data_IF_296723470783
#
_entry.id   IF_296723470783
#
_cell.length_a   1.000
_cell.length_b   1.000
_cell.length_c   1.000
_cell.angle_alpha   90.00
_cell.angle_beta   90.00
_cell.angle_gamma   90.00
#
_symmetry.space_group_name_H-M   'P 1'
#
loop_
_entity.id
_entity.type
_entity.pdbx_description
1 polymer ?
#
# COMPACT_ATOMS: atom_id res chain seq x y z
N UNK A 1 -4.72 2.82 -16.15
CA UNK A 1 -5.70 3.11 -15.25
C UNK A 1 -6.90 3.61 -16.33
N UNK A 2 -8.25 3.48 -15.66
CA UNK A 2 -9.42 3.65 -16.07
C UNK A 2 -9.33 5.33 -16.24
N UNK A 3 -9.80 6.39 -16.50
CA UNK A 3 -10.04 7.88 -17.05
C UNK A 3 -11.15 8.40 -16.49
N UNK A 4 -11.65 7.37 -15.78
CA UNK A 4 -13.26 7.59 -14.45
C UNK A 4 -12.53 7.92 -13.17
N UNK A 5 -11.45 6.87 -12.81
CA UNK A 5 -10.72 7.36 -11.29
C UNK A 5 -9.62 9.18 -11.07
N UNK A 6 -10.41 9.53 -10.81
CA UNK A 6 -10.12 11.12 -10.82
C UNK A 6 -9.12 11.41 -9.27
N UNK A 7 -9.20 10.30 -8.20
CA UNK A 7 -8.12 10.50 -7.17
C UNK A 7 -7.96 9.50 -6.27
N UNK A 8 -6.94 8.87 -5.40
CA UNK A 8 -6.83 7.69 -4.76
C UNK A 8 -6.65 8.04 -3.22
N UNK A 9 -6.53 6.85 -2.36
CA UNK A 9 -6.17 7.33 -0.98
C UNK A 9 -5.93 6.00 -0.86
N UNK A 10 -4.48 5.37 -0.52
CA UNK A 10 -4.43 4.19 0.18
C UNK A 10 -3.86 4.03 1.45
N UNK A 11 -3.88 3.44 2.53
CA UNK A 11 -3.57 3.23 4.02
C UNK A 11 -3.20 2.31 4.12
N UNK A 12 -1.95 2.09 4.46
CA UNK A 12 -1.54 0.38 5.01
C UNK A 12 -1.70 -0.27 3.72
N UNK A 13 -0.92 -0.10 2.95
CA UNK A 13 -1.24 -0.96 1.42
C UNK A 13 -0.78 -2.60 1.49
N UNK A 14 -1.66 -3.46 1.61
CA UNK A 14 -1.25 -4.96 1.70
C UNK A 14 -1.61 -5.19 0.25
N UNK A 15 -1.23 -6.54 -0.17
CA UNK A 15 -0.43 -7.46 -1.40
C UNK A 15 0.00 -6.47 -2.48
N UNK A 16 1.67 -5.71 -1.07
CA UNK A 16 2.34 -5.51 -2.07
C UNK A 16 3.93 -5.84 -1.53
N UNK A 17 4.51 -5.83 -2.27
CA UNK A 17 6.01 -7.05 -2.49
C UNK A 17 6.02 -7.97 -1.66
N UNK A 18 5.48 -9.11 -1.89
CA UNK A 18 4.82 -10.19 -1.58
C UNK A 18 6.18 -11.21 -1.07
N UNK A 19 6.82 -11.33 -1.72
CA UNK A 19 8.12 -12.04 -1.95
C UNK A 19 8.74 -11.68 -0.42
N UNK A 20 8.78 -10.15 -0.40
CA UNK A 20 9.95 -9.15 0.53
C UNK A 20 9.01 -9.39 2.04
N UNK A 21 7.78 -9.43 1.79
CA UNK A 21 6.51 -9.38 3.00
C UNK A 21 6.97 -10.74 4.45
N UNK A 22 6.78 -11.55 3.14
CA UNK A 22 6.80 -12.91 4.15
C UNK A 22 8.42 -13.33 4.41
N UNK A 23 9.41 -12.12 4.34
CA UNK A 23 10.88 -12.43 5.03
C UNK A 23 10.35 -11.43 5.75
N UNK A 24 9.91 -10.12 6.07
CA UNK A 24 10.15 -9.13 6.67
C UNK A 24 8.97 -9.22 8.28
N UNK A 25 7.96 -10.01 7.85
CA UNK A 25 6.80 -10.52 8.55
C UNK A 25 6.55 -11.82 9.46
N UNK A 26 6.27 -12.26 10.27
CA UNK A 26 5.55 -13.70 10.91
C UNK A 26 4.11 -13.52 10.92
N UNK A 27 4.00 -12.35 10.72
CA UNK A 27 2.15 -11.74 10.94
C UNK A 27 0.98 -12.15 9.98
N UNK A 28 0.54 -12.54 10.14
CA UNK A 28 -0.94 -13.23 9.24
C UNK A 28 -1.77 -11.64 8.59
N UNK A 29 -2.09 -11.80 7.21
CA UNK A 29 -2.47 -12.96 6.50
C UNK A 29 -0.74 -13.16 5.47
N UNK A 30 0.29 -12.48 5.69
CA UNK A 30 1.32 -13.04 4.82
C UNK A 30 2.04 -14.19 5.46
N UNK A 31 2.06 -14.52 6.79
CA UNK A 31 2.50 -16.08 7.17
C UNK A 31 1.95 -16.94 6.29
N UNK A 32 0.45 -16.63 6.03
CA UNK A 32 -0.48 -17.88 5.53
C UNK A 32 0.22 -18.43 4.36
N UNK A 33 1.16 -17.44 3.43
CA UNK A 33 2.10 -18.62 2.39
C UNK A 33 3.55 -18.59 2.97
N UNK A 34 4.20 -18.74 4.19
CA UNK A 34 4.88 -19.36 4.79
C UNK A 34 4.36 -20.25 5.12
N UNK A 35 3.12 -20.42 5.59
CA UNK A 35 2.87 -21.89 6.10
C UNK A 35 2.86 -22.70 5.06
N UNK A 36 1.75 -22.18 3.69
CA UNK A 36 2.28 -22.73 2.53
C UNK A 36 3.44 -23.62 2.15
N UNK A 37 4.31 -22.75 2.14
CA UNK A 37 5.60 -23.03 1.40
C UNK A 37 6.20 -23.81 2.61
N UNK A 38 6.26 -24.16 3.89
CA UNK A 38 6.22 -25.26 4.72
C UNK A 38 5.97 -26.10 4.78
N UNK A 39 4.77 -26.70 4.36
CA UNK A 39 4.00 -27.47 3.97
C UNK A 39 4.35 -28.13 2.21
N UNK A 40 4.82 -26.81 1.24
CA UNK A 40 4.93 -26.97 -0.08
C UNK A 40 6.28 -26.63 -0.77
N UNK A 41 7.23 -26.75 0.09
CA UNK A 41 8.65 -26.32 -0.23
C UNK A 41 9.22 -26.19 -1.67
N UNK A 42 8.51 -27.62 -2.61
CA UNK A 42 8.78 -27.43 -3.77
C UNK A 42 7.94 -26.05 -5.02
N UNK A 43 6.91 -25.44 -4.58
CA UNK A 43 6.08 -24.62 -4.83
C UNK A 43 6.34 -23.13 -4.65
N UNK A 44 8.01 -23.01 -4.15
CA UNK A 44 8.49 -21.41 -3.82
C UNK A 44 8.05 -20.80 -5.03
N UNK A 45 8.59 -21.34 -6.68
CA UNK A 45 9.06 -20.76 -7.76
C UNK A 45 7.30 -20.17 -8.12
N UNK A 46 6.56 -21.71 -8.17
CA UNK A 46 4.60 -21.06 -8.79
C UNK A 46 4.39 -20.33 -7.74
N UNK A 47 4.52 -20.09 -6.34
CA UNK A 47 4.03 -19.18 -5.75
C UNK A 47 4.38 -17.30 -5.99
N UNK A 48 6.33 -17.46 -6.00
CA UNK A 48 6.62 -16.29 -6.50
C UNK A 48 6.04 -16.03 -8.34
N UNK A 49 5.71 -16.49 -8.68
CA UNK A 49 5.51 -16.22 -10.53
C UNK A 49 4.17 -15.84 -10.39
N UNK A 50 2.86 -16.54 -9.60
CA UNK A 50 1.63 -16.31 -9.39
C UNK A 50 1.43 -14.72 -8.55
N UNK A 51 1.89 -15.05 -7.32
CA UNK A 51 1.45 -13.51 -6.93
C UNK A 51 2.20 -12.40 -7.34
N UNK A 52 3.23 -12.52 -8.24
CA UNK A 52 3.91 -11.61 -9.18
C UNK A 52 2.66 -10.63 -9.84
N UNK A 53 1.78 -11.47 -10.44
CA UNK A 53 0.59 -11.02 -11.39
C UNK A 53 -0.02 -10.24 -10.40
N UNK A 54 -0.06 -10.12 -8.95
CA UNK A 54 -0.99 -9.72 -7.75
C UNK A 54 -0.48 -8.66 -6.96
N UNK A 55 1.04 -8.43 -7.45
CA UNK A 55 1.34 -6.95 -6.59
C UNK A 55 1.31 -6.15 -6.86
N UNK A 56 0.66 -5.34 -6.07
CA UNK A 56 0.39 -3.60 -6.23
C UNK A 56 1.63 -3.16 -6.84
N UNK A 57 2.94 -3.14 -6.23
CA UNK A 57 4.14 -2.85 -6.58
C UNK A 57 4.41 -2.71 -8.64
N UNK A 58 3.86 -3.93 -8.85
CA UNK A 58 3.66 -4.21 -10.23
C UNK A 58 2.74 -3.72 -11.16
N UNK A 59 1.89 -2.80 -10.51
CA UNK A 59 0.94 -1.84 -11.01
C UNK A 59 1.15 -0.36 -11.02
N UNK A 60 1.66 -0.20 -9.61
CA UNK A 60 1.77 1.14 -9.22
C UNK A 60 2.60 2.01 -10.12
N UNK A 61 3.20 1.75 -11.37
CA UNK A 61 3.68 2.89 -12.19
C UNK A 61 2.04 3.15 -13.75
N UNK A 62 1.59 2.38 -13.63
CA UNK A 62 -0.45 2.87 -13.62
C UNK A 62 -0.87 3.84 -13.54
N UNK A 63 -0.45 3.96 -12.30
CA UNK A 63 -1.43 4.78 -11.52
C UNK A 63 -1.16 6.62 -11.44
N UNK A 64 -2.39 7.20 -12.34
CA UNK A 64 -2.01 8.20 -12.74
C UNK A 64 -2.68 9.21 -11.80
N UNK A 65 -3.97 9.28 -11.53
CA UNK A 65 -4.71 9.89 -10.60
C UNK A 65 -3.82 10.96 -9.45
N UNK A 66 -4.12 11.95 -9.03
CA UNK A 66 -3.27 12.20 -7.68
C UNK A 66 -3.95 11.65 -6.68
N UNK A 67 -3.02 11.02 -5.49
CA UNK A 67 -3.03 9.41 -4.78
C UNK A 67 -2.44 10.52 -3.70
N UNK A 68 -3.23 9.97 -2.29
CA UNK A 68 -2.04 9.66 -0.62
C UNK A 68 -2.03 8.82 -0.44
N UNK A 69 -1.04 8.22 0.30
CA UNK A 69 -0.56 7.19 0.93
C UNK A 69 0.18 7.41 2.35
N UNK A 70 -0.32 6.56 3.49
CA UNK A 70 -0.07 6.45 4.44
C UNK A 70 0.48 4.83 4.88
N UNK A 71 1.46 4.78 5.64
CA UNK A 71 1.84 3.56 6.48
C UNK A 71 2.35 4.25 8.00
N UNK A 72 1.92 3.30 8.44
CA UNK A 72 2.50 2.91 10.27
C UNK A 72 4.06 2.69 10.34
N UNK A 73 5.33 3.51 10.67
CA UNK A 73 6.56 2.71 11.24
C UNK A 73 6.88 1.94 11.68
N UNK A 74 5.42 1.11 12.31
CA UNK A 74 5.83 0.09 13.27
C UNK A 74 4.71 -1.12 12.78
N UNK A 75 4.39 -0.91 11.42
CA UNK A 75 3.44 -1.94 10.75
C UNK A 75 4.04 -2.85 10.25
N UNK A 76 3.39 -4.50 11.55
CA UNK A 76 3.85 -5.42 11.22
C UNK A 76 2.58 -6.26 10.43
N UNK A 77 2.03 -6.04 9.92
CA UNK A 77 0.95 -6.96 9.16
C UNK A 77 1.48 -6.25 7.83
N UNK A 78 1.49 -4.93 7.30
CA UNK A 78 1.99 -4.31 6.18
C UNK A 78 3.46 -3.74 6.39
N UNK A 79 4.54 -4.48 6.59
CA UNK A 79 5.84 -3.70 7.37
C UNK A 79 5.94 -2.67 6.09
N UNK A 80 6.83 -1.64 6.27
CA UNK A 80 6.45 0.00 5.65
C UNK A 80 7.42 0.19 4.24
N UNK A 81 8.91 -0.88 4.52
CA UNK A 81 9.35 -1.01 3.57
C UNK A 81 8.24 -1.38 2.27
N UNK A 82 7.51 -2.36 1.96
CA UNK A 82 6.54 -2.81 0.99
C UNK A 82 5.86 -1.37 0.51
N UNK A 83 5.00 -0.89 1.87
CA UNK A 83 4.62 0.67 1.58
C UNK A 83 5.74 1.31 0.68
N UNK A 84 6.48 2.22 0.92
CA UNK A 84 7.50 2.36 0.28
C UNK A 84 8.18 2.23 -0.78
N UNK A 85 8.36 1.09 -1.25
CA UNK A 85 8.08 0.45 -2.78
C UNK A 85 7.65 0.67 -3.27
N UNK A 86 6.03 0.66 -2.99
CA UNK A 86 4.70 0.86 -4.00
C UNK A 86 4.78 2.26 -4.25
N UNK A 87 4.98 3.52 -2.81
CA UNK A 87 5.21 4.76 -2.91
C UNK A 87 6.13 5.18 -4.30
N UNK A 88 7.06 4.59 -4.09
CA UNK A 88 8.55 5.18 -5.28
C UNK A 88 8.00 5.03 -6.17
N UNK A 89 7.36 3.96 -6.90
CA UNK A 89 6.71 2.73 -8.17
C UNK A 89 5.70 4.11 -8.75
N UNK A 90 5.05 4.42 -7.84
CA UNK A 90 3.44 5.25 -8.06
C UNK A 90 4.33 6.20 -9.48
N UNK A 91 3.51 6.12 -10.62
CA UNK A 91 3.34 7.64 -11.96
C UNK A 91 3.02 8.41 -11.59
N UNK A 92 2.17 8.76 -10.61
CA UNK A 92 1.42 10.00 -10.51
C UNK A 92 2.09 11.26 -10.12
N UNK A 93 2.09 12.14 -10.56
CA UNK A 93 2.81 13.43 -10.83
C UNK A 93 2.63 14.18 -8.93
N UNK A 94 1.27 14.16 -9.28
CA UNK A 94 0.92 14.60 -7.55
C UNK A 94 0.55 13.13 -6.96
N UNK A 95 1.82 12.96 -5.88
CA UNK A 95 1.41 12.34 -4.95
C UNK A 95 1.63 12.57 -3.78
N UNK A 96 1.72 11.73 -2.33
CA UNK A 96 2.12 12.06 -1.41
C UNK A 96 2.18 11.05 -0.07
N UNK A 97 3.00 11.00 0.99
CA UNK A 97 3.18 10.01 1.08
C UNK A 97 3.60 10.42 2.99
N UNK A 98 2.33 9.95 3.82
CA UNK A 98 2.34 10.21 5.06
C UNK A 98 2.86 9.00 6.11
N UNK A 99 3.96 8.84 6.47
CA UNK A 99 4.49 7.95 7.43
C UNK A 99 4.21 8.42 9.12
N UNK A 100 3.69 7.92 9.32
CA UNK A 100 3.02 7.76 11.02
C UNK A 100 4.34 7.03 11.89
N UNK A 101 5.47 7.91 12.76
CA UNK A 101 5.93 7.09 13.82
C UNK A 101 5.17 6.94 14.77
N UNK A 102 5.61 5.81 15.34
CA UNK A 102 4.27 5.20 16.87
C UNK A 102 3.44 4.39 16.54
N UNK A 103 2.91 4.25 14.96
CA UNK A 103 1.69 3.92 14.62
C UNK A 103 2.10 2.14 13.92
N UNK A 104 1.15 1.22 14.04
CA UNK A 104 1.31 0.41 13.78
C UNK A 104 -0.08 0.17 12.30
N UNK A 105 -0.52 -1.34 11.93
CA UNK A 105 -1.36 -1.12 10.88
C UNK A 105 -2.38 -0.22 10.99
N UNK A 106 -2.81 0.20 12.15
CA UNK A 106 -3.94 1.68 11.84
C UNK A 106 -3.11 2.81 11.10
N UNK A 107 -1.97 2.69 10.45
CA UNK A 107 -1.31 3.85 10.29
C UNK A 107 -1.86 5.09 10.22
N UNK A 108 -2.09 5.70 11.74
CA UNK A 108 -2.24 7.18 12.34
C UNK A 108 -3.91 7.21 11.64
N UNK A 109 -4.78 6.21 11.17
CA UNK A 109 -6.27 6.09 10.83
C UNK A 109 -6.79 7.42 11.33
N UNK A 110 -6.81 7.55 12.74
CA UNK A 110 -7.56 8.39 13.58
C UNK A 110 -7.44 9.76 13.34
N UNK A 111 -6.11 10.22 13.07
CA UNK A 111 -5.58 11.58 11.92
C UNK A 111 -5.50 11.42 10.78
N UNK A 112 -5.55 10.31 10.06
CA UNK A 112 -5.51 10.46 8.78
C UNK A 112 -6.50 10.95 8.27
N UNK A 113 -7.81 10.44 8.52
CA UNK A 113 -9.29 10.52 7.94
C UNK A 113 -9.70 11.70 7.73
N UNK A 114 -8.89 13.13 8.36
CA UNK A 114 -9.78 14.01 7.82
C UNK A 114 -8.99 14.73 6.97
N UNK A 115 -7.19 14.05 6.63
CA UNK A 115 -7.01 14.09 5.56
C UNK A 115 -7.26 13.99 4.18
N UNK A 116 -7.84 12.55 4.38
CA UNK A 116 -8.47 11.98 3.52
C UNK A 116 -9.12 12.55 2.90
N UNK A 117 -10.59 13.13 3.66
CA UNK A 117 -11.57 14.01 3.38
C UNK A 117 -11.04 15.13 2.31
N UNK A 118 -10.61 16.33 3.25
CA UNK A 118 -9.84 17.20 2.17
C UNK A 118 -9.15 17.01 0.98
N UNK A 119 -8.13 16.00 0.84
CA UNK A 119 -8.04 15.11 -0.46
C UNK A 119 -8.44 15.16 -1.45
N UNK A 120 -9.59 14.37 -0.73
CA UNK A 120 -10.71 13.90 -1.78
C UNK A 120 -11.95 15.41 -2.30
N UNK A 121 -12.05 15.99 -0.92
CA UNK A 121 -12.86 17.34 -1.41
C UNK A 121 -12.55 18.13 -2.28
N UNK A 122 -10.90 18.55 -2.35
CA UNK A 122 -9.94 19.19 -3.18
C UNK A 122 -10.24 18.62 -4.88
N UNK A 123 -9.58 17.17 -4.76
CA UNK A 123 -9.81 16.71 -6.10
C UNK A 123 -11.01 16.21 -6.77
N UNK A 124 -12.16 16.26 -6.14
CA UNK A 124 -13.14 15.63 -6.89
C UNK A 124 -14.42 16.95 -6.46
N UNK A 125 -14.50 17.93 -5.42
CA UNK A 125 -15.43 19.20 -5.48
C UNK A 125 -14.91 20.27 -6.09
N UNK A 126 -13.43 20.67 -6.35
CA UNK A 126 -12.62 21.96 -6.80
C UNK A 126 -13.36 22.68 -5.61
N UNK A 127 -13.29 22.43 -4.14
CA UNK A 127 -13.76 22.96 -2.92
C UNK A 127 -11.91 23.09 -2.30
N UNK A 128 -11.65 24.09 -1.67
CA UNK A 128 -10.37 24.50 -0.80
C UNK A 128 -10.82 24.48 0.52
N UNK A 129 -10.82 23.48 1.20
CA UNK A 129 -11.48 23.05 2.78
C UNK A 129 -10.21 23.56 3.41
N UNK A 130 -11.10 24.97 4.25
CA UNK A 130 -9.74 26.00 4.74
C UNK A 130 -9.38 25.03 5.91
N UNK A 131 -8.18 25.36 6.20
CA UNK A 131 -7.13 24.87 7.57
C UNK A 131 -8.14 24.87 8.65
#
# INVERSE_FOLDING_TARGET
MRREVRAAAAGAPYLCGFMDAIELTHTYPYEEINDYLRLHPESRREVEETVAYFDGINFADRIACPIIVNIGLQDNVCPPETGYALFNRIGAGDKHLYPYDGHGHDAGRFRHSAIVDRFFAHHLLGREVSR
#
